data_IF_236836474115
#
_entry.id   IF_236836474115
#
_cell.length_a   1.000
_cell.length_b   1.000
_cell.length_c   1.000
_cell.angle_alpha   90.00
_cell.angle_beta   90.00
_cell.angle_gamma   90.00
#
_symmetry.space_group_name_H-M   'P 1'
#
loop_
_entity.id
_entity.type
_entity.pdbx_description
1 polymer ?
#
# COMPACT_ATOMS: atom_id res chain seq x y z
N UNK A 1 -6.36 -15.09 16.01
CA UNK A 1 -5.91 -14.68 15.61
C UNK A 1 -6.17 -13.95 15.73
N UNK A 2 -6.30 -13.71 15.50
CA UNK A 2 -5.94 -12.65 14.74
C UNK A 2 -6.18 -12.18 14.01
N UNK A 3 -6.08 -11.82 14.01
CA UNK A 3 -6.23 -11.88 13.28
C UNK A 3 -6.34 -10.03 12.38
N UNK A 4 -6.26 -9.72 12.97
CA UNK A 4 -6.30 -8.68 11.98
C UNK A 4 -7.32 -8.17 12.42
N UNK A 5 -6.71 -6.85 12.97
CA UNK A 5 -7.14 -5.22 12.63
C UNK A 5 -6.96 -4.43 11.93
N UNK A 6 -6.10 -5.13 11.15
CA UNK A 6 -5.66 -4.33 10.35
C UNK A 6 -5.88 -5.14 8.30
N UNK A 7 -6.04 -4.14 7.59
CA UNK A 7 -6.30 -4.81 6.15
C UNK A 7 -4.84 -4.08 5.43
N UNK A 8 -4.10 -4.95 4.63
CA UNK A 8 -3.00 -4.87 3.81
C UNK A 8 -3.53 -4.80 2.49
N UNK A 9 -2.45 -3.86 1.88
CA UNK A 9 -3.06 -3.01 0.84
C UNK A 9 -1.37 -3.62 0.20
N UNK A 10 -1.31 -3.42 -1.24
CA UNK A 10 0.05 -3.85 -2.29
C UNK A 10 0.20 -2.76 -2.81
N UNK A 11 1.38 -1.80 -2.57
CA UNK A 11 1.29 -0.26 -3.43
C UNK A 11 3.00 -0.55 -4.08
N UNK A 12 2.71 0.51 -5.23
CA UNK A 12 4.02 0.55 -5.82
C UNK A 12 4.39 2.49 -6.01
N UNK A 13 5.37 2.86 -5.88
CA UNK A 13 5.73 3.64 -6.23
C UNK A 13 6.35 3.99 -7.82
N UNK A 14 5.60 5.24 -7.91
CA UNK A 14 6.37 5.49 -10.03
C UNK A 14 7.21 6.03 -9.51
N UNK A 15 7.91 6.34 -10.94
CA UNK A 15 9.09 7.25 -11.41
C UNK A 15 9.12 8.86 -11.19
N UNK A 16 7.86 8.74 -11.19
CA UNK A 16 7.03 10.66 -11.20
C UNK A 16 6.35 10.85 -9.52
N UNK A 17 6.54 9.76 -8.68
CA UNK A 17 6.46 10.17 -7.43
C UNK A 17 4.99 9.28 -7.01
N UNK A 18 4.06 8.83 -8.13
CA UNK A 18 2.39 8.85 -7.81
C UNK A 18 3.03 7.68 -7.39
N UNK A 19 1.79 7.10 -6.40
CA UNK A 19 1.81 5.78 -5.62
C UNK A 19 0.42 4.99 -6.59
N UNK A 20 0.24 3.61 -6.74
CA UNK A 20 -0.45 2.44 -7.07
C UNK A 20 -1.03 1.84 -6.36
N UNK A 21 -2.35 1.73 -5.77
CA UNK A 21 -2.63 0.40 -4.83
C UNK A 21 -3.30 -0.49 -5.61
N UNK A 22 -2.90 -1.61 -5.22
CA UNK A 22 -3.87 -2.95 -5.25
C UNK A 22 -4.33 -3.90 -3.99
N UNK A 23 -5.50 -4.14 -4.08
CA UNK A 23 -5.98 -5.02 -2.98
C UNK A 23 -5.34 -6.50 -2.66
N UNK A 24 -4.78 -7.24 -3.65
CA UNK A 24 -3.64 -8.17 -3.52
C UNK A 24 -2.87 -8.05 -4.79
N UNK A 25 -1.92 -9.20 -4.70
CA UNK A 25 -1.08 -9.66 -5.64
C UNK A 25 -1.52 -10.22 -7.05
N UNK A 26 -2.66 -10.81 -7.16
CA UNK A 26 -3.23 -11.34 -7.98
C UNK A 26 -4.34 -10.37 -9.06
N UNK A 27 -4.43 -9.47 -8.57
CA UNK A 27 -5.34 -8.25 -8.72
C UNK A 27 -3.91 -7.48 -9.50
N UNK A 28 -3.22 -7.22 -9.05
CA UNK A 28 -1.52 -6.60 -9.76
C UNK A 28 -1.17 -7.41 -10.75
N UNK A 29 -1.02 -8.62 -10.55
CA UNK A 29 -0.84 -9.05 -12.09
C UNK A 29 -1.39 -8.82 -13.35
N UNK A 30 -2.80 -9.20 -13.07
CA UNK A 30 -4.09 -9.26 -13.93
C UNK A 30 -3.43 -7.52 -14.78
N UNK A 31 -2.92 -6.81 -13.75
CA UNK A 31 -3.07 -5.29 -14.48
C UNK A 31 -1.56 -5.59 -15.18
N UNK A 32 -0.91 -6.41 -15.35
CA UNK A 32 0.62 -6.32 -15.84
C UNK A 32 1.70 -5.77 -14.98
N UNK A 33 1.45 -5.83 -13.47
CA UNK A 33 2.54 -5.19 -12.74
C UNK A 33 2.82 -6.61 -12.21
N UNK A 34 4.22 -6.81 -11.91
CA UNK A 34 4.70 -7.55 -11.45
C UNK A 34 4.60 -7.76 -9.90
N UNK A 35 4.34 -8.33 -9.06
CA UNK A 35 4.11 -8.78 -8.03
C UNK A 35 5.49 -8.67 -7.00
N UNK A 36 6.33 -8.92 -7.23
CA UNK A 36 7.91 -8.64 -6.60
C UNK A 36 7.73 -7.92 -6.78
N UNK A 37 7.68 -6.60 -7.47
CA UNK A 37 7.39 -5.25 -7.17
C UNK A 37 6.86 -4.30 -6.05
N UNK A 38 6.09 -4.92 -5.68
CA UNK A 38 4.97 -4.68 -4.80
C UNK A 38 5.42 -4.30 -3.51
N UNK A 39 4.90 -3.71 -2.20
CA UNK A 39 5.16 -3.62 -1.07
C UNK A 39 4.44 -3.64 -0.42
N UNK A 40 4.36 -4.47 0.66
CA UNK A 40 3.11 -4.47 1.07
C UNK A 40 2.57 -3.78 2.65
N UNK A 41 1.81 -2.76 2.37
CA UNK A 41 1.41 -1.83 3.58
C UNK A 41 0.64 -2.29 4.72
N UNK A 42 0.41 -2.53 5.72
CA UNK A 42 -0.60 -2.72 6.57
C UNK A 42 -1.63 -1.32 6.82
N UNK A 43 -2.76 -1.41 6.49
CA UNK A 43 -3.13 -0.18 6.72
C UNK A 43 -4.45 -0.61 8.16
N UNK A 44 -4.72 0.72 9.00
CA UNK A 44 -5.57 0.50 10.45
C UNK A 44 -7.17 -0.04 10.09
N UNK A 45 -7.30 -0.71 10.21
CA UNK A 45 -9.36 -1.01 9.52
C UNK A 45 -9.90 0.20 10.15
N UNK A 46 -9.31 0.64 11.32
CA UNK A 46 -10.04 1.99 11.06
C UNK A 46 -10.25 3.42 9.96
N UNK A 47 -9.24 3.60 9.50
CA UNK A 47 -8.80 4.34 8.39
C UNK A 47 -9.60 3.97 6.83
N UNK A 48 -9.57 2.74 7.05
CA UNK A 48 -9.69 1.67 5.92
C UNK A 48 -10.72 2.10 5.72
N UNK A 49 -11.60 1.76 6.60
CA UNK A 49 -13.29 1.48 6.73
C UNK A 49 -13.89 2.97 6.81
N UNK A 50 -13.01 4.05 7.27
CA UNK A 50 -13.90 5.51 7.08
C UNK A 50 -13.19 6.21 6.96
N UNK A 51 -12.02 5.86 6.42
CA UNK A 51 -10.97 6.98 5.70
C UNK A 51 -11.55 7.34 4.18
N UNK A 52 -10.96 8.06 3.49
CA UNK A 52 -11.23 7.87 2.01
C UNK A 52 -10.11 7.58 1.58
N UNK A 53 -10.71 7.21 0.08
CA UNK A 53 -9.42 6.44 -0.60
C UNK A 53 -8.23 7.44 -0.62
N UNK A 54 -8.49 8.74 -0.73
CA UNK A 54 -7.40 10.00 -0.60
C UNK A 54 -6.72 9.56 0.78
N UNK A 55 -7.44 9.12 1.78
CA UNK A 55 -6.26 9.54 2.77
C UNK A 55 -6.02 7.90 3.10
N UNK A 56 -6.34 7.14 2.93
CA UNK A 56 -5.52 5.82 2.58
C UNK A 56 -4.51 6.06 2.15
N UNK A 57 -4.31 6.51 0.53
CA UNK A 57 -2.91 6.49 -0.67
C UNK A 57 -2.56 7.47 0.11
N UNK A 58 -2.31 8.77 0.89
CA UNK A 58 -1.55 9.44 1.52
C UNK A 58 -0.61 8.65 2.43
N UNK A 59 -1.55 7.90 3.28
CA UNK A 59 -0.92 7.03 4.02
C UNK A 59 0.30 5.76 3.77
N UNK A 60 0.09 5.23 2.27
CA UNK A 60 0.47 4.38 1.61
C UNK A 60 1.89 5.19 1.35
N UNK A 61 1.87 6.30 0.49
CA UNK A 61 2.66 7.30 0.18
C UNK A 61 3.74 7.90 1.09
N UNK A 62 3.22 7.88 2.78
CA UNK A 62 4.33 8.16 3.42
C UNK A 62 5.20 7.03 4.21
N UNK A 63 4.53 6.32 4.30
CA UNK A 63 4.92 4.47 4.85
C UNK A 63 6.41 3.95 3.59
N UNK A 64 5.72 4.43 2.31
CA UNK A 64 6.59 4.21 1.20
C UNK A 64 7.92 4.88 1.15
N UNK A 65 7.90 6.26 1.57
CA UNK A 65 8.54 7.49 1.86
C UNK A 65 9.45 6.74 2.93
N UNK A 66 8.95 6.88 3.81
CA UNK A 66 9.47 6.16 5.48
C UNK A 66 10.30 5.03 4.80
N UNK A 67 10.00 4.25 4.42
CA UNK A 67 10.79 2.96 3.93
C UNK A 67 12.23 3.13 3.41
N UNK A 68 11.97 3.82 2.29
CA UNK A 68 13.12 4.64 1.45
C UNK A 68 14.05 5.31 2.24
N UNK A 69 13.54 6.38 2.79
CA UNK A 69 14.72 7.09 3.92
C UNK A 69 15.21 6.39 5.38
N UNK A 70 14.05 5.41 5.68
CA UNK A 70 14.68 4.56 7.47
C UNK A 70 15.94 4.20 7.24
N UNK A 71 16.61 3.56 5.80
CA UNK A 71 17.90 3.00 5.94
C UNK A 71 19.02 3.72 6.32
N UNK A 72 19.10 4.92 6.59
CA UNK A 72 20.25 5.28 6.55
C UNK A 72 21.30 5.56 8.29
#
# INVERSE_FOLDING_TARGET
>A
MSDSDNDALYAIRHADGSVSLYIDEEYAAERGVDPATLTRVEIPRELFSSGTIQQVREYVAIYLESQQTGTA
#
